data_IF_640605756151
#
_entry.id   IF_640605756151
#
_cell.length_a   1.000
_cell.length_b   1.000
_cell.length_c   1.000
_cell.angle_alpha   90.00
_cell.angle_beta   90.00
_cell.angle_gamma   90.00
#
_symmetry.space_group_name_H-M   'P 1'
#
loop_
_entity.id
_entity.type
_entity.pdbx_description
1 polymer ?
#
# COMPACT_ATOMS: atom_id res chain seq x y z
N UNK A 1 37.71 -23.80 12.13
CA UNK A 1 37.51 -23.61 12.23
C UNK A 1 36.15 -23.49 10.88
N UNK A 2 34.74 -24.42 10.97
CA UNK A 2 34.35 -24.24 9.69
C UNK A 2 33.79 -23.03 9.05
N UNK A 3 33.74 -21.93 9.77
CA UNK A 3 33.88 -20.37 9.15
C UNK A 3 34.79 -19.45 9.21
N UNK A 4 35.33 -18.67 8.45
CA UNK A 4 36.52 -17.85 8.17
C UNK A 4 35.90 -16.99 8.68
N UNK A 5 36.72 -15.87 9.24
CA UNK A 5 36.40 -14.59 10.04
C UNK A 5 35.73 -13.56 8.91
N UNK A 6 36.42 -14.09 7.93
CA UNK A 6 36.04 -12.55 6.77
C UNK A 6 34.36 -13.71 6.25
N UNK A 7 34.10 -14.66 5.93
CA UNK A 7 32.89 -15.09 5.92
C UNK A 7 31.89 -14.74 7.16
N UNK A 8 32.17 -14.77 7.84
CA UNK A 8 31.48 -14.21 9.50
C UNK A 8 30.74 -12.86 8.97
N UNK A 9 31.86 -12.05 9.01
CA UNK A 9 32.07 -10.06 8.79
C UNK A 9 31.18 -10.18 7.99
N UNK A 10 30.89 -10.76 6.67
CA UNK A 10 29.89 -10.57 5.34
C UNK A 10 28.39 -11.17 6.11
N UNK A 11 28.30 -12.34 6.96
CA UNK A 11 26.93 -12.56 7.07
C UNK A 11 26.12 -11.81 8.11
N UNK A 12 27.01 -11.57 9.07
CA UNK A 12 26.94 -9.95 10.21
C UNK A 12 26.34 -8.43 8.96
N UNK A 13 27.04 -8.33 8.33
CA UNK A 13 27.16 -6.91 7.47
C UNK A 13 25.44 -7.41 6.50
N UNK A 14 25.05 -8.62 5.94
CA UNK A 14 23.95 -9.25 5.25
C UNK A 14 22.71 -8.88 6.30
N UNK A 15 22.89 -9.60 7.54
CA UNK A 15 21.78 -9.36 8.77
C UNK A 15 21.93 -8.04 9.08
N UNK A 16 22.09 -7.47 9.10
CA UNK A 16 22.38 -6.00 9.21
C UNK A 16 21.72 -5.25 8.08
N UNK A 17 22.08 -5.12 7.17
CA UNK A 17 21.11 -4.62 5.97
C UNK A 17 19.70 -5.17 5.92
N UNK A 18 19.53 -6.81 6.47
CA UNK A 18 18.20 -6.89 6.31
C UNK A 18 17.16 -6.41 7.69
N UNK A 19 17.83 -5.98 8.65
CA UNK A 19 17.51 -5.58 9.90
C UNK A 19 17.03 -4.03 9.46
N UNK A 20 17.98 -3.23 8.59
CA UNK A 20 17.68 -1.92 8.13
C UNK A 20 16.51 -2.08 7.59
N UNK A 21 16.15 -2.69 6.60
CA UNK A 21 14.81 -2.79 5.54
C UNK A 21 13.76 -3.01 6.47
N UNK A 22 13.73 -4.03 7.07
CA UNK A 22 13.28 -4.23 8.17
C UNK A 22 12.09 -3.31 9.06
N UNK A 23 13.24 -2.03 9.57
CA UNK A 23 13.05 -1.44 9.68
C UNK A 23 12.61 -0.10 9.44
N UNK A 24 12.98 0.13 8.44
CA UNK A 24 12.33 1.03 7.41
C UNK A 24 10.17 0.49 6.72
N UNK A 25 10.32 -0.81 6.62
CA UNK A 25 9.25 -1.19 6.91
C UNK A 25 8.39 -0.39 7.61
N UNK A 26 8.65 -1.31 9.15
CA UNK A 26 8.31 -0.10 10.50
C UNK A 26 8.02 0.86 10.63
N UNK A 27 8.65 1.46 10.21
CA UNK A 27 9.00 2.89 10.01
C UNK A 27 7.54 3.50 9.33
N UNK A 28 7.51 3.65 8.08
CA UNK A 28 6.40 3.45 7.06
C UNK A 28 5.30 2.93 7.67
N UNK A 29 5.29 1.81 8.11
CA UNK A 29 3.72 1.27 9.02
C UNK A 29 3.52 1.58 10.29
N UNK A 30 4.72 2.91 10.98
CA UNK A 30 4.23 3.23 12.26
C UNK A 30 4.29 4.63 12.59
N UNK A 31 4.60 5.37 11.08
CA UNK A 31 4.08 6.75 10.92
C UNK A 31 2.73 6.64 10.17
N UNK A 32 1.19 6.80 10.63
CA UNK A 32 0.20 7.20 10.25
C UNK A 32 -0.05 8.65 10.52
N UNK A 33 -0.41 9.00 9.16
CA UNK A 33 -1.05 10.50 8.69
C UNK A 33 -1.99 10.51 10.35
N UNK A 34 -1.92 11.98 10.70
CA UNK A 34 -2.91 12.77 11.53
C UNK A 34 -4.45 13.02 11.20
N UNK A 35 -5.11 11.85 11.45
CA UNK A 35 -6.29 11.91 11.47
C UNK A 35 -7.16 13.08 11.06
N UNK A 36 -6.31 14.31 11.66
CA UNK A 36 -6.82 15.80 11.66
C UNK A 36 -7.03 15.80 10.51
N UNK A 37 -5.54 15.78 9.43
CA UNK A 37 -5.35 15.86 8.24
C UNK A 37 -6.57 15.68 7.42
N UNK A 38 -6.54 13.96 7.14
CA UNK A 38 -7.76 13.91 6.43
C UNK A 38 -9.23 14.51 6.86
N UNK A 39 -9.26 14.76 7.87
CA UNK A 39 -10.50 15.15 8.10
C UNK A 39 -10.50 16.93 7.31
N UNK A 40 -9.72 17.46 7.57
CA UNK A 40 -9.28 18.99 7.05
C UNK A 40 -9.71 18.84 5.64
N UNK A 41 -8.68 18.10 5.08
CA UNK A 41 -9.02 17.38 3.46
C UNK A 41 -10.39 17.48 2.83
N UNK A 42 -10.94 16.48 3.83
CA UNK A 42 -12.58 16.31 3.36
C UNK A 42 -13.37 17.71 3.30
N UNK A 43 -12.93 17.59 4.68
CA UNK A 43 -14.11 19.20 4.85
C UNK A 43 -13.94 20.49 3.89
N UNK A 44 -12.76 20.55 3.04
CA UNK A 44 -12.09 21.73 2.05
C UNK A 44 -12.88 21.44 0.70
N UNK A 45 -12.81 19.76 0.44
CA UNK A 45 -12.96 19.21 -0.49
C UNK A 45 -14.59 19.16 -0.48
N UNK A 46 -15.51 18.65 0.15
CA UNK A 46 -16.76 19.22 0.51
C UNK A 46 -17.31 20.89 0.30
N UNK A 47 -16.35 21.84 0.64
CA UNK A 47 -16.66 23.28 0.66
C UNK A 47 -16.42 23.67 -0.84
N UNK A 48 -15.67 22.83 -1.60
CA UNK A 48 -15.32 23.21 -3.15
C UNK A 48 -16.56 22.56 -3.98
N UNK A 49 -16.83 21.43 -3.34
CA UNK A 49 -17.96 20.47 -4.25
C UNK A 49 -19.36 21.39 -3.77
N UNK A 50 -19.89 22.03 -2.82
CA UNK A 50 -20.42 22.71 -2.65
C UNK A 50 -20.49 23.95 -3.36
N UNK A 51 -19.61 24.90 -3.32
CA UNK A 51 -19.15 26.40 -4.03
C UNK A 51 -19.11 26.09 -5.70
N UNK A 52 -18.57 24.50 -6.05
CA UNK A 52 -18.75 24.96 -7.73
C UNK A 52 -20.38 25.03 -8.53
N UNK A 53 -21.25 24.45 -7.87
CA UNK A 53 -22.40 24.93 -8.62
C UNK A 53 -22.94 26.17 -8.43
N UNK A 54 -22.53 26.82 -7.59
CA UNK A 54 -22.30 28.85 -8.05
C UNK A 54 -21.48 29.34 -8.50
N UNK A 55 -20.18 28.64 -8.83
CA UNK A 55 -19.19 29.04 -9.82
C UNK A 55 -19.71 28.64 -11.36
N UNK A 56 -20.10 27.67 -11.22
CA UNK A 56 -21.20 27.44 -13.06
C UNK A 56 -22.70 28.29 -13.20
N UNK A 57 -22.98 29.48 -12.52
CA UNK A 57 -24.08 30.00 -12.81
C UNK A 57 -24.07 30.79 -14.41
N UNK A 58 -23.52 29.94 -15.18
CA UNK A 58 -24.34 30.48 -16.32
C UNK A 58 -25.71 29.92 -16.99
N UNK A 59 -26.10 30.15 -17.77
CA UNK A 59 -27.33 29.53 -17.98
C UNK A 59 -27.68 28.11 -18.92
N UNK A 60 -26.95 27.49 -18.86
CA UNK A 60 -26.66 26.24 -19.10
C UNK A 60 -27.87 25.17 -18.64
N UNK A 61 -28.75 25.58 -17.71
CA UNK A 61 -29.57 23.99 -17.77
C UNK A 61 -28.94 22.93 -17.46
N UNK A 62 -29.73 21.99 -17.73
CA UNK A 62 -28.95 20.40 -17.61
C UNK A 62 -27.63 19.82 -17.21
N UNK A 63 -27.11 20.54 -18.16
CA UNK A 63 -25.37 20.36 -18.39
C UNK A 63 -24.81 20.65 -16.78
N UNK A 64 -25.09 21.94 -16.48
CA UNK A 64 -24.65 22.70 -15.42
C UNK A 64 -24.26 21.17 -14.06
N UNK A 65 -25.82 20.41 -13.72
CA UNK A 65 -26.01 19.56 -13.20
C UNK A 65 -25.04 18.18 -13.35
N UNK A 66 -24.59 17.69 -14.40
CA UNK A 66 -24.05 16.59 -15.45
C UNK A 66 -22.74 17.14 -14.81
N UNK A 67 -22.09 18.43 -14.72
CA UNK A 67 -20.86 18.84 -14.78
C UNK A 67 -20.49 18.87 -13.35
N UNK A 68 -21.60 19.56 -12.68
CA UNK A 68 -20.68 19.19 -11.13
C UNK A 68 -20.76 17.88 -10.46
N UNK A 69 -21.82 16.85 -11.15
CA UNK A 69 -21.68 15.31 -10.58
C UNK A 69 -20.52 14.69 -11.13
N UNK A 70 -20.42 14.83 -12.22
CA UNK A 70 -18.95 14.25 -12.78
C UNK A 70 -17.51 14.92 -12.05
N UNK A 71 -17.45 16.27 -11.87
CA UNK A 71 -16.15 16.83 -10.98
C UNK A 71 -16.10 16.53 -9.54
N UNK A 72 -17.34 16.29 -8.96
CA UNK A 72 -17.30 15.78 -7.81
C UNK A 72 -17.03 14.57 -7.44
N UNK A 73 -17.78 13.39 -8.39
CA UNK A 73 -17.45 11.75 -8.20
C UNK A 73 -15.69 11.87 -8.64
N UNK A 74 -15.49 12.69 -9.37
CA UNK A 74 -13.70 12.59 -9.44
C UNK A 74 -12.79 13.04 -8.14
N UNK A 75 -13.19 14.42 -7.50
CA UNK A 75 -12.48 14.62 -6.66
C UNK A 75 -12.98 13.52 -5.62
N UNK A 76 -13.88 13.39 -5.41
CA UNK A 76 -14.29 12.58 -4.25
C UNK A 76 -13.72 11.21 -4.12
N UNK A 77 -13.75 10.23 -5.36
CA UNK A 77 -13.13 9.40 -5.75
C UNK A 77 -11.84 9.07 -5.58
N UNK A 78 -10.91 10.22 -6.19
CA UNK A 78 -9.68 10.34 -6.17
C UNK A 78 -8.96 10.66 -4.77
N UNK A 79 -9.92 11.75 -3.63
CA UNK A 79 -9.62 11.29 -2.23
C UNK A 79 -9.86 10.18 -1.51
N UNK A 80 -11.01 9.22 -1.90
CA UNK A 80 -11.22 8.24 -1.50
C UNK A 80 -9.42 6.96 -1.60
N UNK A 81 -9.81 7.15 -2.73
CA UNK A 81 -8.15 6.15 -3.22
C UNK A 81 -6.81 6.86 -2.35
N UNK A 82 -6.98 8.25 -2.27
CA UNK A 82 -5.75 8.34 -1.39
C UNK A 82 -6.28 7.79 0.21
N UNK A 83 -6.65 8.08 0.77
CA UNK A 83 -6.89 7.28 1.84
C UNK A 83 -6.77 5.61 1.98
N UNK A 84 -6.99 5.12 1.25
CA UNK A 84 -6.62 3.83 0.97
C UNK A 84 -4.64 3.49 0.67
N UNK A 85 -4.22 4.26 -0.08
CA UNK A 85 -3.01 4.63 -0.60
C UNK A 85 -2.09 5.03 0.86
N UNK A 86 -2.90 5.26 1.66
CA UNK A 86 -2.35 5.82 2.80
C UNK A 86 -1.55 4.61 3.98
N UNK A 87 -2.18 3.54 3.66
CA UNK A 87 -1.97 2.48 4.51
C UNK A 87 -1.67 1.51 3.66
N UNK A 88 -0.66 1.16 2.79
CA UNK A 88 0.22 0.00 2.08
C UNK A 88 -0.08 -1.17 2.54
N UNK A 89 0.30 -1.32 3.86
CA UNK A 89 -0.04 -2.96 4.87
C UNK A 89 -0.88 -3.34 5.15
N UNK A 90 -2.42 -2.91 4.81
CA UNK A 90 -3.31 -3.22 5.22
C UNK A 90 -3.71 -5.12 4.60
N UNK A 91 -4.56 -5.88 5.40
CA UNK A 91 -5.23 -6.99 4.77
C UNK A 91 -6.02 -6.68 4.11
N UNK A 92 -6.43 -5.87 2.97
CA UNK A 92 -7.16 -5.38 2.22
C UNK A 92 -6.58 -5.98 0.62
N UNK A 93 -7.86 -5.93 -0.03
CA UNK A 93 -7.41 -6.24 -1.89
C UNK A 93 -6.48 -5.45 -2.21
N UNK A 94 -6.32 -4.05 -2.39
CA UNK A 94 -5.46 -2.92 -2.77
C UNK A 94 -4.47 -3.11 -2.38
N UNK A 95 -3.71 -3.66 -1.17
CA UNK A 95 -3.18 -3.47 -0.26
C UNK A 95 -1.54 -4.73 -0.83
N UNK A 96 -0.52 -3.95 -0.13
CA UNK A 96 0.78 -4.85 -0.95
C UNK A 96 0.74 -6.38 -0.25
N UNK A 97 0.88 -7.52 -0.94
CA UNK A 97 0.59 -8.71 -0.52
C UNK A 97 1.75 -9.00 -0.10
N UNK A 98 1.74 -8.87 1.48
CA UNK A 98 3.30 -9.45 2.10
C UNK A 98 3.33 -11.01 2.18
N UNK A 99 2.28 -11.75 2.03
CA UNK A 99 1.83 -13.08 2.12
C UNK A 99 2.71 -13.77 0.67
N UNK A 100 2.53 -13.25 -0.44
CA UNK A 100 3.43 -13.70 -1.82
C UNK A 100 4.61 -13.25 -1.72
N UNK A 101 5.13 -11.89 -1.24
CA UNK A 101 6.27 -12.19 -0.82
C UNK A 101 7.19 -12.77 -0.31
N UNK A 102 6.36 -13.24 1.07
CA UNK A 102 7.53 -14.46 1.59
C UNK A 102 7.57 -15.56 1.37
N UNK A 103 6.29 -16.02 0.56
CA UNK A 103 6.09 -16.81 -0.36
C UNK A 103 7.46 -17.45 -1.02
N UNK A 104 7.45 -16.16 -2.28
CA UNK A 104 8.91 -15.99 -2.98
C UNK A 104 9.76 -16.01 -2.31
N UNK A 105 10.21 -15.46 -0.97
CA UNK A 105 11.05 -15.38 -0.53
C UNK A 105 11.72 -16.92 0.03
N UNK A 106 10.36 -17.52 0.69
CA UNK A 106 10.94 -19.20 0.92
C UNK A 106 11.08 -19.74 -0.12
N UNK A 107 10.19 -19.36 -1.01
CA UNK A 107 10.81 -20.67 -2.40
C UNK A 107 12.30 -20.23 -2.62
N UNK A 108 12.70 -19.48 -2.98
CA UNK A 108 14.00 -18.91 -3.39
C UNK A 108 15.06 -19.13 -2.42
N UNK A 109 14.96 -19.36 -0.98
CA UNK A 109 15.75 -19.42 0.00
C UNK A 109 16.23 -20.91 -0.19
N UNK A 110 14.88 -21.56 -0.17
CA UNK A 110 14.97 -23.47 -0.57
C UNK A 110 15.42 -23.56 -1.64
N UNK A 111 15.36 -22.71 -2.97
CA UNK A 111 15.95 -23.02 -4.13
C UNK A 111 17.42 -22.98 -3.95
N UNK A 112 18.18 -22.06 -3.38
CA UNK A 112 19.37 -21.68 -2.98
C UNK A 112 20.12 -23.01 -2.01
N UNK A 113 19.05 -23.57 -1.11
CA UNK A 113 19.15 -24.89 0.20
C UNK A 113 19.34 -25.87 -0.51
N UNK A 114 18.87 -26.08 -1.79
CA UNK A 114 19.02 -27.59 -2.57
C UNK A 114 17.24 -28.32 -1.88
N UNK A 115 16.60 -27.47 -1.04
CA UNK A 115 15.75 -28.02 -0.27
C UNK A 115 14.43 -28.55 -1.21
N UNK A 116 13.65 -29.46 -0.73
CA UNK A 116 12.40 -29.37 -1.55
C UNK A 116 11.46 -28.31 -1.12
N UNK A 117 10.69 -28.20 -2.27
CA UNK A 117 9.66 -26.84 -2.26
C UNK A 117 8.66 -27.44 -1.44
N UNK A 118 8.13 -26.35 -0.77
CA UNK A 118 7.06 -26.88 0.25
C UNK A 118 5.70 -27.18 -0.19
N UNK A 119 5.62 -26.72 -1.70
CA UNK A 119 4.59 -26.92 -2.68
C UNK A 119 3.90 -28.43 -2.55
N UNK A 120 4.39 -29.62 -1.77
CA UNK A 120 4.31 -30.99 -1.89
C UNK A 120 3.15 -31.42 -0.21
N UNK A 121 3.57 -30.31 0.55
CA UNK A 121 3.02 -30.64 2.08
C UNK A 121 1.66 -29.76 2.69
N UNK A 122 1.40 -28.89 2.26
CA UNK A 122 0.42 -27.91 3.18
C UNK A 122 -0.43 -27.64 1.91
N UNK A 123 -1.66 -28.41 1.92
CA UNK A 123 -3.04 -27.81 1.59
C UNK A 123 -3.94 -26.71 1.38
N UNK A 124 -3.33 -25.81 1.71
CA UNK A 124 -3.77 -24.62 1.53
C UNK A 124 -4.28 -23.89 -0.36
N UNK A 125 -5.64 -23.63 -0.15
CA UNK A 125 -5.83 -23.21 -1.27
C UNK A 125 -6.09 -22.22 -2.04
N UNK A 126 -4.93 -22.33 -3.11
CA UNK A 126 -4.69 -21.43 -4.54
C UNK A 126 -5.88 -20.60 -4.25
N UNK A 127 -5.13 -19.08 -3.65
CA UNK A 127 -6.27 -17.97 -3.63
C UNK A 127 -5.79 -17.25 -5.03
N UNK A 128 -6.53 -17.51 -6.12
CA UNK A 128 -6.20 -17.31 -7.14
C UNK A 128 -7.37 -15.73 -7.48
N UNK A 129 -6.71 -14.42 -7.19
CA UNK A 129 -7.31 -13.30 -8.29
C UNK A 129 -6.10 -12.27 -7.59
#
# INVERSE_FOLDING_TARGET
GAIDTIDRSRMEEDVTSLIDQFGICQRIQRTPIPPSYTLQLRLMLLAYCLTLPAALVEPHGWINLIMVLLVSASLLGIEEIGVQLENPFQHTVNDINLTAISVTIERDLRALAQLPTADAADGLPSTRR
#
